data_IF_556377791621
#
_entry.id   IF_556377791621
#
_cell.length_a   1.000
_cell.length_b   1.000
_cell.length_c   1.000
_cell.angle_alpha   90.00
_cell.angle_beta   90.00
_cell.angle_gamma   90.00
#
_symmetry.space_group_name_H-M   'P 1'
#
loop_
_entity.id
_entity.type
_entity.pdbx_description
1 polymer ?
#
# COMPACT_ATOMS: atom_id res chain seq x y z
N UNK A 1 33.23 33.29 24.08
CA UNK A 1 33.15 33.46 22.60
C UNK A 1 34.26 32.47 22.28
N UNK A 2 33.06 31.46 21.56
CA UNK A 2 32.99 30.13 20.68
C UNK A 2 34.75 30.07 19.90
N UNK A 3 35.33 28.90 19.80
CA UNK A 3 34.96 27.79 18.76
C UNK A 3 36.17 26.64 19.11
N UNK A 4 36.08 25.38 18.97
CA UNK A 4 35.40 24.63 17.66
C UNK A 4 35.25 22.94 18.65
N UNK A 5 34.06 22.71 18.25
CA UNK A 5 34.15 21.13 18.89
C UNK A 5 35.03 20.02 17.48
N UNK A 6 35.69 19.57 17.70
CA UNK A 6 36.04 18.53 16.61
C UNK A 6 36.22 16.82 17.67
N UNK A 7 35.03 16.22 17.00
CA UNK A 7 34.85 14.80 17.18
C UNK A 7 35.69 14.19 16.73
N UNK A 8 36.26 12.90 17.35
CA UNK A 8 36.82 12.41 16.78
C UNK A 8 36.01 10.78 16.35
N UNK A 9 35.84 9.94 15.75
CA UNK A 9 35.01 9.00 15.19
C UNK A 9 35.02 7.60 16.18
N UNK A 10 34.22 6.83 16.34
CA UNK A 10 33.98 5.84 17.53
C UNK A 10 33.98 4.53 16.89
N UNK A 11 35.13 4.13 16.64
CA UNK A 11 35.78 2.90 16.23
C UNK A 11 35.38 1.93 17.37
N UNK A 12 34.62 0.60 16.84
CA UNK A 12 34.22 -0.35 17.75
C UNK A 12 35.07 -1.10 18.08
N UNK A 13 36.07 -1.31 18.87
CA UNK A 13 36.63 -2.28 19.28
C UNK A 13 36.31 -3.88 20.39
N UNK A 14 35.50 -4.72 19.80
CA UNK A 14 35.80 -6.00 20.58
C UNK A 14 36.99 -5.93 21.19
N UNK A 15 36.92 -6.73 22.43
CA UNK A 15 36.32 -7.46 23.45
C UNK A 15 37.20 -7.20 24.46
N UNK A 16 36.73 -7.03 25.56
CA UNK A 16 37.49 -7.73 27.21
C UNK A 16 36.14 -8.03 28.19
N UNK A 17 35.72 -8.56 28.63
CA UNK A 17 34.77 -9.35 29.64
C UNK A 17 35.43 -8.17 31.41
N UNK A 18 34.24 -7.83 31.80
CA UNK A 18 34.24 -7.33 33.37
C UNK A 18 32.91 -7.50 33.70
N UNK A 19 32.65 -8.29 35.02
CA UNK A 19 31.54 -9.26 35.83
C UNK A 19 30.55 -8.08 36.09
N UNK A 20 29.83 -7.68 35.75
CA UNK A 20 28.48 -7.02 37.00
C UNK A 20 27.52 -7.67 36.66
N UNK A 21 26.87 -8.53 37.76
CA UNK A 21 25.61 -9.70 37.56
C UNK A 21 24.84 -8.39 38.95
N UNK A 22 23.96 -7.72 38.10
CA UNK A 22 22.96 -7.22 39.09
C UNK A 22 21.75 -7.17 38.45
N UNK A 23 20.62 -8.17 38.81
CA UNK A 23 19.14 -8.42 38.62
C UNK A 23 18.28 -7.48 38.31
N UNK A 24 17.47 -7.03 37.17
CA UNK A 24 16.09 -7.02 37.20
C UNK A 24 15.51 -7.92 36.52
N UNK A 25 14.99 -8.85 36.50
CA UNK A 25 14.01 -9.39 35.85
C UNK A 25 12.60 -8.34 35.62
N UNK A 26 11.58 -8.67 34.63
CA UNK A 26 10.44 -7.87 34.41
C UNK A 26 10.94 -6.23 33.96
N UNK A 27 9.97 -6.14 32.84
CA UNK A 27 8.62 -5.60 32.16
C UNK A 27 8.23 -6.22 30.66
N UNK A 28 6.85 -7.00 30.17
CA UNK A 28 6.54 -6.70 29.07
C UNK A 28 6.49 -5.35 28.60
N UNK A 29 6.32 -5.30 27.54
CA UNK A 29 5.51 -4.34 26.06
C UNK A 29 6.57 -4.13 25.10
N UNK A 30 6.08 -4.75 24.04
CA UNK A 30 6.56 -3.79 22.58
C UNK A 30 5.50 -2.93 22.63
N UNK A 31 6.14 -1.60 22.78
CA UNK A 31 5.03 -0.41 23.16
C UNK A 31 5.32 -0.58 21.62
N UNK A 32 3.63 -0.57 21.30
CA UNK A 32 3.38 0.36 20.05
C UNK A 32 3.06 1.51 20.23
N UNK A 33 4.87 2.25 19.78
CA UNK A 33 3.89 3.82 19.18
C UNK A 33 2.81 3.74 18.36
N UNK A 34 1.89 4.91 18.99
CA UNK A 34 1.06 5.35 18.35
C UNK A 34 1.81 6.09 17.43
N UNK A 35 1.76 5.49 16.14
CA UNK A 35 1.89 6.72 14.96
C UNK A 35 1.02 7.56 15.11
N UNK A 36 1.80 9.11 14.48
CA UNK A 36 0.68 10.23 14.81
C UNK A 36 -0.26 9.65 13.53
N UNK A 37 -1.41 10.12 13.73
CA UNK A 37 -2.72 9.59 12.56
C UNK A 37 -1.79 9.76 11.05
N UNK A 38 -1.26 9.27 10.25
CA UNK A 38 -0.57 9.11 9.47
C UNK A 38 -1.91 9.03 8.16
N UNK A 39 -1.92 10.35 6.89
CA UNK A 39 -2.55 10.49 6.09
C UNK A 39 -3.28 9.33 5.65
N UNK A 40 -4.41 8.69 5.36
CA UNK A 40 -5.03 7.46 4.48
C UNK A 40 -3.95 7.33 2.97
N UNK A 41 -3.86 8.68 2.69
CA UNK A 41 -2.87 8.69 1.33
C UNK A 41 -0.96 7.58 1.59
N UNK A 42 -1.03 8.07 2.99
CA UNK A 42 0.91 7.85 3.18
C UNK A 42 0.86 6.41 3.24
N UNK A 43 -0.50 5.93 4.53
CA UNK A 43 -0.81 4.52 4.61
C UNK A 43 -0.95 3.39 3.19
N UNK A 44 -1.91 4.05 2.31
CA UNK A 44 -1.55 3.30 0.99
C UNK A 44 -0.41 3.31 -0.01
N UNK A 45 0.06 4.43 0.30
CA UNK A 45 1.48 4.29 -0.56
C UNK A 45 2.61 3.39 0.32
N UNK A 46 2.01 3.07 1.69
CA UNK A 46 3.36 2.05 2.28
C UNK A 46 3.26 0.86 2.30
N UNK A 47 1.65 0.61 1.81
CA UNK A 47 0.57 -0.88 1.46
C UNK A 47 1.24 -1.18 -0.05
N UNK A 48 1.60 0.02 -0.81
CA UNK A 48 2.27 -0.40 -2.01
C UNK A 48 3.80 -1.38 -2.58
N UNK A 49 3.31 -2.86 -3.35
CA UNK A 49 4.56 -3.10 -3.10
C UNK A 49 5.59 -2.60 -4.27
N UNK A 50 6.85 -2.91 -4.23
CA UNK A 50 7.67 -2.55 -5.28
C UNK A 50 7.39 -2.95 -6.79
N UNK A 51 6.32 -3.72 -6.72
CA UNK A 51 6.00 -4.04 -8.43
C UNK A 51 4.86 -3.13 -9.09
N UNK A 52 3.99 -2.24 -7.95
CA UNK A 52 2.99 -1.67 -7.99
C UNK A 52 1.66 -1.59 -7.86
N UNK A 53 1.44 -2.74 -6.95
CA UNK A 53 0.26 -3.68 -7.21
C UNK A 53 -0.21 -3.62 -5.13
N UNK A 54 -1.38 -3.90 -4.80
CA UNK A 54 -1.84 -4.25 -3.48
C UNK A 54 -2.15 -5.74 -3.36
N UNK A 55 -2.04 -6.10 -1.94
CA UNK A 55 -2.40 -7.62 -1.57
C UNK A 55 -3.25 -7.47 -0.82
N UNK A 56 -4.97 -8.41 -1.37
CA UNK A 56 -5.89 -7.95 -1.18
C UNK A 56 -5.79 -8.79 1.00
N UNK A 57 -5.57 -7.75 2.12
CA UNK A 57 -5.73 -7.90 2.99
C UNK A 57 -6.61 -7.26 4.10
N UNK A 58 -6.21 -7.46 5.62
CA UNK A 58 -7.13 -6.90 6.44
C UNK A 58 -6.38 -5.13 6.42
N UNK A 59 -5.24 -5.29 6.32
CA UNK A 59 -4.30 -4.08 6.43
C UNK A 59 -4.87 -2.85 5.69
N UNK A 60 -5.01 -3.75 4.00
CA UNK A 60 -5.63 -2.50 2.87
C UNK A 60 -7.16 -2.45 3.53
N UNK A 61 -7.60 -3.65 3.99
CA UNK A 61 -9.05 -3.54 4.41
C UNK A 61 -9.28 -1.93 5.20
N UNK A 62 -8.58 -2.14 6.38
CA UNK A 62 -8.68 -1.40 7.40
C UNK A 62 -8.33 0.12 6.89
N UNK A 63 -6.87 0.23 6.20
CA UNK A 63 -6.89 1.33 5.45
C UNK A 63 -7.61 2.22 4.72
N UNK A 64 -8.55 1.11 4.13
CA UNK A 64 -9.22 1.81 3.17
C UNK A 64 -11.40 2.21 3.60
N UNK A 65 -11.11 1.94 5.21
CA UNK A 65 -12.58 1.87 6.30
C UNK A 65 -13.79 0.54 5.58
N UNK A 66 -13.01 -0.28 5.18
CA UNK A 66 -14.57 -1.34 4.60
C UNK A 66 -13.69 -2.31 5.72
N UNK A 67 -14.55 -3.60 5.61
CA UNK A 67 -14.74 -4.88 6.22
C UNK A 67 -13.91 -5.65 5.15
N UNK A 68 -13.29 -6.45 5.35
CA UNK A 68 -12.49 -7.30 4.27
C UNK A 68 -13.43 -8.43 3.56
N UNK A 69 -14.24 -9.18 4.40
CA UNK A 69 -15.21 -9.57 4.13
C UNK A 69 -15.93 -9.26 3.22
N UNK A 70 -16.55 -7.41 3.19
CA UNK A 70 -16.99 -7.00 1.92
C UNK A 70 -16.40 -6.55 0.63
N UNK A 71 -15.14 -6.31 1.17
CA UNK A 71 -14.49 -6.42 0.20
C UNK A 71 -13.98 -7.71 -1.02
N UNK A 72 -13.79 -9.00 -0.26
CA UNK A 72 -13.91 -9.70 -0.68
C UNK A 72 -15.25 -10.85 -1.33
N UNK A 73 -16.44 -10.26 -1.05
CA UNK A 73 -17.43 -10.55 -1.30
C UNK A 73 -18.06 -9.87 -2.81
N UNK A 74 -17.42 -8.77 -3.07
CA UNK A 74 -17.75 -7.62 -4.31
C UNK A 74 -16.85 -7.90 -5.31
N UNK A 75 -15.61 -8.80 -5.02
CA UNK A 75 -14.59 -8.95 -6.05
C UNK A 75 -15.25 -10.05 -7.52
N UNK A 76 -15.31 -9.38 -8.57
CA UNK A 76 -15.69 -9.79 -9.76
C UNK A 76 -15.11 -11.10 -9.67
N UNK A 77 -15.48 -12.30 -10.24
CA UNK A 77 -14.80 -13.75 -10.76
C UNK A 77 -14.48 -13.62 -11.82
N UNK A 78 -14.77 -12.84 -12.52
CA UNK A 78 -13.91 -13.14 -13.98
C UNK A 78 -13.79 -11.21 -14.31
N UNK A 79 -12.80 -11.18 -15.46
CA UNK A 79 -12.48 -9.93 -16.00
C UNK A 79 -13.61 -9.45 -16.97
N UNK A 80 -14.00 -8.24 -17.16
CA UNK A 80 -15.25 -7.49 -18.26
C UNK A 80 -14.88 -8.25 -19.42
N UNK A 81 -15.62 -8.20 -20.23
CA UNK A 81 -15.35 -8.45 -21.83
C UNK A 81 -14.30 -7.54 -22.30
N UNK A 82 -13.22 -7.93 -23.00
CA UNK A 82 -13.32 -9.11 -23.68
C UNK A 82 -12.82 -10.31 -23.46
N UNK A 83 -11.99 -10.41 -21.60
CA UNK A 83 -11.05 -10.66 -21.24
C UNK A 83 -11.53 -11.73 -20.59
N UNK A 84 -12.68 -11.92 -19.82
CA UNK A 84 -13.42 -13.28 -19.16
C UNK A 84 -12.46 -14.31 -18.69
N UNK A 85 -11.33 -14.21 -18.02
CA UNK A 85 -9.99 -15.02 -17.58
C UNK A 85 -10.45 -14.66 -15.80
N UNK A 86 -10.27 -15.35 -15.16
CA UNK A 86 -10.58 -15.66 -13.66
C UNK A 86 -9.59 -14.30 -12.89
N UNK A 87 -9.60 -12.90 -12.54
CA UNK A 87 -9.63 -12.04 -11.88
C UNK A 87 -8.82 -12.18 -10.81
N UNK A 88 -7.52 -12.16 -10.83
CA UNK A 88 -6.51 -12.09 -9.17
C UNK A 88 -7.15 -11.21 -8.38
N UNK A 89 -6.80 -12.17 -7.03
CA UNK A 89 -7.41 -11.39 -5.72
C UNK A 89 -6.55 -9.73 -6.07
N UNK A 90 -5.21 -9.58 -6.40
CA UNK A 90 -4.16 -8.51 -6.24
C UNK A 90 -4.72 -6.97 -7.10
N UNK A 91 -5.02 -8.13 -8.22
CA UNK A 91 -6.14 -6.93 -9.51
C UNK A 91 -6.81 -6.28 -8.79
N UNK A 92 -7.54 -7.22 -7.67
CA UNK A 92 -8.90 -6.30 -7.13
C UNK A 92 -8.78 -5.21 -6.38
N UNK A 93 -7.69 -5.73 -5.37
CA UNK A 93 -7.32 -5.21 -4.49
C UNK A 93 -6.03 -3.70 -4.87
N UNK A 94 -5.37 -3.88 -6.11
CA UNK A 94 -5.11 -2.70 -6.37
C UNK A 94 -6.07 -1.46 -7.47
N UNK A 95 -7.20 -2.08 -8.14
CA UNK A 95 -8.48 -1.19 -8.32
C UNK A 95 -9.08 -0.46 -7.21
N UNK A 96 -9.16 -1.20 -5.88
CA UNK A 96 -9.74 -0.59 -4.60
C UNK A 96 -9.13 0.45 -4.15
N UNK A 97 -7.82 0.21 -3.90
CA UNK A 97 -6.91 1.03 -3.69
C UNK A 97 -6.43 2.43 -5.00
N UNK A 98 -6.67 2.12 -6.36
CA UNK A 98 -6.80 3.26 -6.80
C UNK A 98 -8.22 3.69 -7.06
N UNK A 99 -9.54 3.08 -7.11
CA UNK A 99 -10.58 4.13 -6.69
C UNK A 99 -10.47 4.71 -5.32
N UNK A 100 -10.06 4.58 -4.41
CA UNK A 100 -9.99 4.90 -2.76
C UNK A 100 -9.05 6.30 -3.17
N UNK A 101 -7.91 6.40 -3.55
CA UNK A 101 -7.55 7.59 -4.07
C UNK A 101 -8.42 8.55 -4.78
N UNK A 102 -8.94 8.09 -5.67
CA UNK A 102 -9.65 8.65 -6.60
C UNK A 102 -10.86 9.33 -6.05
N UNK A 103 -11.08 8.96 -4.77
CA UNK A 103 -12.51 9.22 -4.28
C UNK A 103 -12.28 9.98 -2.80
N UNK A 104 -10.91 9.66 -2.07
CA UNK A 104 -10.46 10.60 -0.91
C UNK A 104 -9.68 11.53 -0.85
N UNK A 105 -8.96 11.47 -2.01
CA UNK A 105 -7.80 12.35 -2.41
C UNK A 105 -7.78 13.15 -3.45
N UNK A 106 -9.21 13.51 -3.99
CA UNK A 106 -9.15 14.39 -5.37
C UNK A 106 -8.38 15.57 -5.81
N UNK A 107 -7.95 16.08 -4.25
CA UNK A 107 -7.87 17.22 -4.49
C UNK A 107 -6.04 17.15 -4.34
N UNK A 108 -5.26 16.56 -4.15
CA UNK A 108 -4.12 15.74 -4.22
C UNK A 108 -3.78 14.62 -5.15
N UNK A 109 -4.08 14.89 -6.27
CA UNK A 109 -3.88 14.23 -7.73
C UNK A 109 -2.41 14.31 -7.77
N UNK A 110 -1.40 15.31 -7.70
CA UNK A 110 -0.21 15.13 -8.16
C UNK A 110 0.46 14.62 -6.99
N UNK A 111 0.24 14.09 -5.99
CA UNK A 111 0.95 13.74 -4.76
C UNK A 111 0.83 11.88 -5.22
N UNK A 112 -0.67 11.36 -5.64
CA UNK A 112 -0.49 9.96 -5.86
C UNK A 112 -0.25 9.78 -7.30
N UNK A 113 -0.32 10.40 -8.08
CA UNK A 113 -0.38 9.81 -9.32
C UNK A 113 0.92 9.07 -9.81
N UNK A 114 1.82 8.80 -9.49
CA UNK A 114 2.88 8.28 -9.60
C UNK A 114 2.53 6.76 -9.26
N UNK A 115 1.47 6.63 -7.86
CA UNK A 115 1.18 5.73 -7.57
C UNK A 115 0.26 5.22 -8.30
N UNK A 116 -0.19 6.14 -8.88
CA UNK A 116 -1.60 5.32 -9.53
C UNK A 116 -1.15 5.12 -11.38
N UNK A 117 0.10 5.65 -11.41
CA UNK A 117 0.52 5.47 -13.01
C UNK A 117 1.55 3.73 -12.40
N UNK A 118 2.32 3.62 -12.16
CA UNK A 118 2.88 2.34 -11.95
C UNK A 118 1.66 1.30 -11.14
N UNK A 119 0.66 1.23 -10.73
CA UNK A 119 -0.16 0.47 -10.24
C UNK A 119 -0.73 0.17 -11.77
N UNK A 120 -1.45 1.07 -12.73
CA UNK A 120 -2.13 1.12 -14.16
C UNK A 120 -0.76 -0.02 -14.95
N UNK A 121 0.40 0.47 -15.27
CA UNK A 121 0.96 -0.31 -15.67
C UNK A 121 0.90 -1.83 -15.26
N UNK A 122 1.04 -1.94 -14.08
CA UNK A 122 1.13 -3.32 -13.77
C UNK A 122 -0.46 -4.02 -14.16
N UNK A 123 -1.68 -3.35 -13.34
CA UNK A 123 -2.42 -4.53 -13.94
C UNK A 123 -2.50 -4.33 -15.47
N UNK A 124 -1.88 -3.42 -16.25
CA UNK A 124 -1.85 -3.63 -17.64
C UNK A 124 -1.03 -4.70 -18.09
N UNK A 125 -0.03 -5.39 -17.50
CA UNK A 125 1.18 -6.71 -17.39
C UNK A 125 0.17 -8.14 -16.93
N UNK A 126 -0.91 -7.84 -16.16
CA UNK A 126 -1.65 -8.99 -15.93
C UNK A 126 -2.41 -9.14 -16.99
N UNK A 127 -3.41 -8.45 -17.45
CA UNK A 127 -4.10 -8.55 -18.32
C UNK A 127 -3.80 -8.09 -19.54
N UNK A 128 -2.28 -7.98 -20.25
CA UNK A 128 -2.42 -7.55 -21.67
C UNK A 128 -0.77 -8.17 -21.99
N UNK A 129 -0.08 -8.74 -20.77
CA UNK A 129 1.57 -9.15 -21.12
C UNK A 129 2.49 -7.95 -21.32
N UNK A 130 1.99 -6.39 -21.27
CA UNK A 130 2.63 -5.22 -22.00
C UNK A 130 2.88 -4.38 -20.81
N UNK A 131 3.62 -3.68 -21.12
CA UNK A 131 4.15 -2.71 -20.08
C UNK A 131 3.57 -0.86 -20.81
N UNK A 132 3.07 -1.27 -21.98
CA UNK A 132 2.33 -0.30 -23.05
C UNK A 132 0.84 -0.59 -22.44
N UNK A 133 0.04 0.44 -22.50
CA UNK A 133 -0.96 0.56 -22.37
C UNK A 133 -1.92 1.57 -23.56
N UNK A 134 -2.38 0.82 -24.89
CA UNK A 134 -3.54 1.50 -25.38
C UNK A 134 -4.76 1.70 -24.87
N UNK A 135 -5.10 2.86 -25.67
CA UNK A 135 -6.40 3.55 -24.69
C UNK A 135 -7.64 2.10 -24.73
N UNK A 136 -7.85 1.18 -25.89
CA UNK A 136 -8.90 -0.02 -24.73
C UNK A 136 -8.37 -0.81 -24.17
N UNK A 137 -7.09 -1.11 -23.98
CA UNK A 137 -6.23 -1.85 -22.31
C UNK A 137 -6.96 -0.63 -21.31
N UNK A 138 -6.56 0.46 -21.30
CA UNK A 138 -6.62 1.84 -20.56
C UNK A 138 -8.20 1.65 -20.25
N UNK A 139 -9.22 1.45 -21.62
CA UNK A 139 -10.31 1.13 -21.05
C UNK A 139 -11.08 0.11 -20.08
N UNK A 140 -10.29 -1.22 -20.28
CA UNK A 140 -10.76 -2.59 -19.71
C UNK A 140 -10.05 -2.38 -17.86
N UNK A 141 -8.82 -1.53 -17.92
CA UNK A 141 -8.57 -1.19 -16.56
C UNK A 141 -9.68 -0.63 -16.00
N UNK A 142 -9.78 0.66 -16.41
CA UNK A 142 -10.78 1.92 -15.79
C UNK A 142 -11.56 0.91 -16.00
N UNK A 143 -12.93 0.45 -16.10
CA UNK A 143 -14.11 -0.68 -15.95
C UNK A 143 -13.94 -0.91 -14.32
N UNK A 144 -12.74 -2.13 -14.16
CA UNK A 144 -12.58 -2.47 -13.27
C UNK A 144 -12.72 -1.48 -12.20
N UNK A 145 -11.30 -0.43 -12.48
CA UNK A 145 -11.54 0.73 -11.40
C UNK A 145 -12.78 1.10 -10.99
N UNK A 146 -13.49 1.66 -11.99
CA UNK A 146 -15.30 1.99 -11.90
C UNK A 146 -15.98 1.22 -10.71
N UNK A 147 -15.56 -0.26 -11.13
CA UNK A 147 -16.54 -1.15 -10.54
C UNK A 147 -16.26 -1.11 -8.77
N UNK A 148 -14.91 -0.87 -8.68
CA UNK A 148 -14.42 -0.88 -7.46
C UNK A 148 -14.80 0.21 -6.45
N UNK A 149 -14.56 2.12 -7.53
CA UNK A 149 -15.76 2.68 -6.95
C UNK A 149 -17.04 2.72 -6.64
N UNK A 150 -17.87 1.91 -7.19
CA UNK A 150 -19.24 1.54 -6.48
C UNK A 150 -19.19 0.60 -5.59
N UNK A 151 -18.20 -0.06 -5.16
CA UNK A 151 -18.24 -0.88 -4.13
C UNK A 151 -17.74 -0.19 -2.81
N UNK A 152 -17.10 0.62 -3.14
CA UNK A 152 -16.30 1.94 -2.26
C UNK A 152 -17.45 2.79 -1.78
N UNK A 153 -18.01 3.45 -2.87
CA UNK A 153 -19.59 4.32 -2.68
C UNK A 153 -20.34 4.01 -1.81
N UNK A 154 -20.43 2.71 -1.81
CA UNK A 154 -21.50 2.30 -1.52
C UNK A 154 -21.58 1.28 -0.04
N UNK A 155 -20.48 1.27 1.09
CA UNK A 155 -20.15 1.41 2.18
C UNK A 155 -18.95 1.74 2.66
N UNK A 156 -19.31 3.10 2.29
CA UNK A 156 -18.41 4.10 2.96
C UNK A 156 -19.49 5.09 4.02
#
# INVERSE_FOLDING_TARGET
FASENLAPQCECLFDQDDECEAACETEEVCEKKAVPPTSSLLQLTDLQEFQGFWKLDSVLADCIGIKFEVLTKNQPKQWPAPHQFHMDDRVWATALALAFLEIKHPDAIDEWTLLAKKAKIWMGKQVFGSSKLNESQNGAIKSVIEQAKLVLSANQ
#
